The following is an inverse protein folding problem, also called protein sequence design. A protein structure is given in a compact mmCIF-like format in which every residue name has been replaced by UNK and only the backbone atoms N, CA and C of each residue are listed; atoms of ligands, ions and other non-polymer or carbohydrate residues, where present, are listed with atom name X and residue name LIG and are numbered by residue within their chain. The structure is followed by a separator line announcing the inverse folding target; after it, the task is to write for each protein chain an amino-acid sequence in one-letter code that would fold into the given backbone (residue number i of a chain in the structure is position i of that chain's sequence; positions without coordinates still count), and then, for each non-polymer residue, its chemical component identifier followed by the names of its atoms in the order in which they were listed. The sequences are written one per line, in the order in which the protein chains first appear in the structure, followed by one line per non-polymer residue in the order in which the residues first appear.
data_IF_397201787945
#
_entry.id   IF_397201787945
#
_cell.length_a   1.000
_cell.length_b   1.000
_cell.length_c   1.000
_cell.angle_alpha   90.00
_cell.angle_beta   90.00
_cell.angle_gamma   90.00
#
_symmetry.space_group_name_H-M   'P 1'
#
loop_
_entity.id
_entity.type
_entity.pdbx_description
1 polymer ?
#
# COMPACT_ATOMS: atom_id res chain seq x y z
N UNK A 1 -6.46 -3.86 21.20
CA UNK A 1 -5.42 -3.87 20.89
C UNK A 1 -5.03 -3.70 20.18
N UNK A 2 -4.34 -2.67 19.43
CA UNK A 2 -3.80 -2.33 18.20
C UNK A 2 -2.60 -3.44 17.88
N UNK A 3 -3.37 -3.50 16.27
CA UNK A 3 -2.22 -4.72 15.75
C UNK A 3 -0.93 -4.43 14.90
N UNK A 4 -0.28 -3.41 15.79
CA UNK A 4 0.84 -2.73 15.52
C UNK A 4 1.19 -2.30 13.80
N UNK A 5 -0.13 -1.99 12.92
CA UNK A 5 -0.03 -2.20 11.50
C UNK A 5 0.07 -0.60 11.40
N UNK A 6 0.52 0.06 10.20
CA UNK A 6 1.02 1.78 10.29
C UNK A 6 0.04 1.98 8.77
N UNK A 7 -0.62 1.31 7.97
CA UNK A 7 -1.08 1.89 7.20
C UNK A 7 -1.52 0.53 6.11
N UNK A 8 -1.38 -0.13 4.55
CA UNK A 8 -1.84 -1.14 3.83
C UNK A 8 -0.38 -1.93 4.05
N UNK A 9 0.09 -2.15 5.22
CA UNK A 9 1.52 -3.27 5.55
C UNK A 9 1.50 -4.07 4.49
N UNK A 10 2.73 -4.30 3.98
CA UNK A 10 3.26 -5.68 3.26
C UNK A 10 2.70 -7.02 3.90
N UNK A 11 2.12 -8.17 2.92
CA UNK A 11 1.81 -9.06 3.61
C UNK A 11 2.21 -10.35 2.68
N UNK A 12 2.90 -11.55 2.98
CA UNK A 12 3.28 -12.54 2.81
C UNK A 12 2.07 -13.48 1.98
N UNK A 13 1.95 -13.65 0.51
CA UNK A 13 1.09 -14.20 -0.23
C UNK A 13 1.72 -15.63 -0.61
N UNK A 14 0.97 -16.84 0.34
CA UNK A 14 1.38 -17.88 0.17
C UNK A 14 1.39 -18.56 -1.16
N UNK A 15 2.46 -19.15 -2.16
CA UNK A 15 2.38 -19.65 -3.22
C UNK A 15 2.90 -18.62 -4.33
N UNK A 16 2.84 -17.12 -4.57
CA UNK A 16 3.24 -15.97 -5.10
C UNK A 16 4.82 -16.28 -5.30
N UNK A 17 5.85 -16.34 -4.88
CA UNK A 17 6.97 -16.71 -4.76
C UNK A 17 7.80 -17.96 -6.17
N UNK A 18 6.33 -19.02 -6.25
CA UNK A 18 6.51 -20.31 -7.06
C UNK A 18 5.59 -19.46 -7.57
N UNK A 19 4.54 -19.33 -7.91
CA UNK A 19 3.69 -20.02 -8.91
C UNK A 19 3.34 -18.42 -9.42
N UNK A 20 3.38 -17.30 -8.87
CA UNK A 20 3.41 -15.70 -9.32
C UNK A 20 1.74 -15.46 -9.34
N UNK A 21 1.23 -14.97 -10.31
CA UNK A 21 -0.07 -14.29 -10.17
C UNK A 21 -1.30 -15.05 -9.47
N UNK A 22 -1.33 -16.87 -10.41
CA UNK A 22 -2.14 -17.52 -9.68
C UNK A 22 -2.48 -17.60 -8.13
N UNK A 23 -1.09 -17.81 -7.59
CA UNK A 23 -1.30 -17.80 -6.11
C UNK A 23 -2.25 -16.42 -5.42
N UNK A 24 -1.63 -15.07 -6.59
CA UNK A 24 -2.21 -13.71 -5.57
C UNK A 24 -3.71 -13.59 -6.25
N UNK A 25 -4.34 -14.10 -6.98
CA UNK A 25 -5.46 -14.26 -7.66
C UNK A 25 -6.37 -15.07 -6.57
N UNK A 26 -5.59 -16.42 -6.58
CA UNK A 26 -6.39 -17.38 -5.12
C UNK A 26 -6.48 -16.83 -4.09
N UNK A 27 -5.49 -15.80 -3.19
CA UNK A 27 -6.27 -15.19 -2.08
C UNK A 27 -6.92 -14.46 -2.18
N UNK A 28 -6.82 -13.21 -3.51
CA UNK A 28 -7.91 -11.79 -3.94
C UNK A 28 -9.27 -13.16 -3.59
N UNK A 29 -9.57 -13.95 -3.98
CA UNK A 29 -10.93 -15.16 -4.11
C UNK A 29 -11.35 -15.34 -2.68
N UNK A 30 -10.78 -14.73 -1.55
CA UNK A 30 -10.68 -15.45 -0.16
C UNK A 30 -11.39 -14.40 0.72
N UNK A 31 -12.33 -13.64 1.26
CA UNK A 31 -12.76 -12.85 1.61
C UNK A 31 -12.49 -13.19 3.58
N UNK A 32 -11.19 -12.94 3.68
CA UNK A 32 -10.36 -12.87 4.68
C UNK A 32 -10.91 -11.17 5.96
N UNK A 33 -10.43 -10.89 6.85
CA UNK A 33 -10.36 -10.08 7.50
C UNK A 33 -9.52 -8.74 7.15
N UNK A 34 -8.18 -9.51 6.38
CA UNK A 34 -6.94 -8.86 5.55
C UNK A 34 -7.34 -8.64 4.19
N UNK A 35 -8.00 -9.24 3.84
CA UNK A 35 -8.64 -8.32 2.34
C UNK A 35 -7.96 -7.46 1.44
N UNK A 36 -8.21 -6.17 2.18
CA UNK A 36 -7.61 -5.14 1.98
C UNK A 36 -6.33 -4.73 1.51
N UNK A 37 -5.56 -5.67 2.74
CA UNK A 37 -3.90 -5.46 2.19
C UNK A 37 -3.28 -6.65 1.42
N UNK A 38 -4.32 -7.79 0.54
CA UNK A 38 -3.90 -8.67 0.26
C UNK A 38 -4.30 -8.15 -1.30
N UNK A 39 -5.36 -7.10 -1.39
CA UNK A 39 -5.82 -6.09 -2.56
C UNK A 39 -4.11 -5.73 -2.95
N UNK A 40 -3.93 -4.66 -2.17
CA UNK A 40 -3.08 -3.26 -1.60
C UNK A 40 -1.50 -4.34 -2.83
N UNK A 41 -1.31 -5.76 -1.68
CA UNK A 41 -0.06 -6.58 -2.32
C UNK A 41 -0.41 -7.00 -3.29
N UNK A 42 -1.51 -7.16 -4.13
CA UNK A 42 -1.90 -7.82 -5.24
C UNK A 42 -1.15 -6.64 -6.46
N UNK A 43 -1.52 -5.56 -5.79
CA UNK A 43 -1.49 -3.77 -6.92
C UNK A 43 -0.19 -4.06 -6.52
N UNK A 44 0.96 -3.97 -5.40
CA UNK A 44 2.55 -4.07 -5.78
C UNK A 44 2.50 -5.06 -6.96
N UNK A 45 2.18 -6.74 -7.14
CA UNK A 45 2.58 -7.96 -7.77
C UNK A 45 2.35 -7.33 -9.19
N UNK A 46 1.93 -5.83 -9.50
CA UNK A 46 1.22 -5.99 -10.81
C UNK A 46 0.64 -6.31 -11.29
N UNK A 47 -0.80 -6.36 -10.95
CA UNK A 47 -1.92 -6.68 -10.87
C UNK A 47 -2.66 -5.70 -11.06
N UNK A 48 -3.59 -5.36 -12.33
CA UNK A 48 -4.45 -4.08 -12.67
C UNK A 48 -5.85 -4.13 -11.90
N UNK A 49 -6.19 -3.02 -11.98
CA UNK A 49 -7.38 -2.78 -11.38
C UNK A 49 -8.19 -3.78 -11.94
N UNK A 50 -8.63 -4.17 -13.15
CA UNK A 50 -9.81 -4.91 -13.74
C UNK A 50 -9.24 -6.30 -13.74
N UNK A 51 -7.95 -6.99 -13.15
CA UNK A 51 -7.82 -8.14 -13.03
C UNK A 51 -8.04 -8.46 -11.65
N UNK A 52 -7.97 -7.13 -10.53
CA UNK A 52 -8.21 -7.66 -9.25
C UNK A 52 -10.37 -7.22 -8.98
N UNK A 53 -10.63 -6.06 -9.83
CA UNK A 53 -12.64 -6.10 -9.71
C UNK A 53 -12.99 -7.58 -10.58
N UNK A 54 -12.39 -8.40 -11.50
CA UNK A 54 -13.00 -9.49 -11.93
C UNK A 54 -13.26 -10.33 -10.75
N UNK A 55 -12.11 -10.52 -9.82
CA UNK A 55 -11.58 -11.55 -8.14
C UNK A 55 -12.61 -11.34 -7.57
N UNK A 56 -12.79 -10.21 -7.51
CA UNK A 56 -13.17 -9.62 -5.81
C UNK A 56 -14.83 -8.93 -5.96
N UNK A 57 -14.86 -8.57 -7.05
CA UNK A 57 -16.61 -7.29 -7.28
C UNK A 57 -15.94 -6.28 -6.84
N UNK A 58 -14.87 -5.81 -6.23
CA UNK A 58 -14.66 -4.92 -5.16
C UNK A 58 -15.18 -3.65 -6.52
N UNK A 59 -15.69 -2.31 -6.08
CA UNK A 59 -15.72 -1.19 -6.82
C UNK A 59 -14.71 -0.17 -7.35
N UNK A 60 -14.25 -0.84 -9.03
CA UNK A 60 -13.55 0.06 -9.71
C UNK A 60 -12.98 1.39 -9.16
N UNK A 61 -13.92 2.25 -8.23
CA UNK A 61 -13.42 3.42 -7.98
C UNK A 61 -12.40 3.45 -6.94
N UNK A 62 -13.14 2.31 -5.64
CA UNK A 62 -12.47 1.74 -4.83
C UNK A 62 -11.12 1.36 -5.12
N UNK A 63 -11.04 0.89 -5.92
CA UNK A 63 -9.69 0.32 -6.22
C UNK A 63 -8.93 1.32 -6.78
N UNK A 64 -9.11 2.40 -7.43
CA UNK A 64 -8.39 3.94 -8.32
C UNK A 64 -8.17 4.20 -6.76
N UNK A 65 -8.77 4.41 -5.77
CA UNK A 65 -8.72 4.98 -4.34
C UNK A 65 -6.85 4.65 -3.70
N UNK A 66 -7.54 2.86 -3.79
CA UNK A 66 -6.01 2.41 -2.86
C UNK A 66 -4.98 2.52 -4.02
N UNK A 67 -5.13 2.40 -5.32
CA UNK A 67 -4.04 2.22 -6.17
C UNK A 67 -3.06 3.74 -6.20
N UNK A 68 -4.20 4.83 -5.62
CA UNK A 68 -3.66 6.12 -5.74
C UNK A 68 -2.50 5.76 -4.32
N UNK A 69 -2.52 5.27 -3.59
CA UNK A 69 -2.29 5.42 -2.03
C UNK A 69 -0.99 4.20 -3.08
N UNK A 70 -0.83 3.04 -3.10
CA UNK A 70 0.40 2.18 -3.63
C UNK A 70 1.40 3.01 -4.39
N UNK A 71 0.85 3.75 -5.39
CA UNK A 71 2.10 4.51 -6.51
C UNK A 71 2.73 5.78 -5.51
N UNK A 72 2.32 6.34 -4.87
CA UNK A 72 2.45 7.24 -4.04
C UNK A 72 3.96 6.70 -3.11
N UNK A 73 3.02 5.15 -2.19
CA UNK A 73 4.25 4.46 -1.48
C UNK A 73 5.39 3.98 -2.75
N UNK A 74 4.96 3.79 -3.92
CA UNK A 74 6.16 3.20 -4.47
C UNK A 74 6.83 4.51 -4.65
N UNK A 75 6.85 5.82 -5.36
CA UNK A 75 7.10 6.93 -5.31
C UNK A 75 7.81 7.32 -4.11
N UNK A 76 7.65 7.28 -3.05
CA UNK A 76 8.40 7.55 -1.88
C UNK A 76 9.58 6.49 -1.49
N UNK A 77 9.27 5.36 -1.77
CA UNK A 77 10.03 4.39 -1.71
C UNK A 77 11.54 4.63 -2.85
N UNK A 78 10.84 4.56 -4.13
CA UNK A 78 12.31 5.23 -5.01
C UNK A 78 13.07 6.56 -4.79
N UNK A 79 12.12 7.71 -3.94
CA UNK A 79 12.61 9.02 -4.37
C UNK A 79 12.58 9.97 -3.04
N UNK A 80 12.20 9.31 -1.86
CA UNK A 80 12.32 9.77 -0.76
C UNK A 80 11.18 10.50 -0.78
N UNK A 81 11.36 11.15 0.50
CA UNK A 81 10.16 12.13 0.93
C UNK A 81 10.43 13.39 -0.01
N UNK A 82 9.26 14.23 -0.06
CA UNK A 82 9.00 15.83 -0.99
C UNK A 82 10.13 16.69 0.26
N UNK A 83 10.89 17.45 -0.12
CA UNK A 83 11.45 18.37 0.51
C UNK A 83 10.45 19.40 0.39
N UNK A 84 9.33 19.93 -0.17
CA UNK A 84 8.65 21.15 0.04
C UNK A 84 7.22 20.52 1.02
N UNK A 85 7.27 22.06 1.02
CA UNK A 85 5.49 21.50 2.33
C UNK A 85 4.63 21.20 1.39
N UNK A 86 4.56 21.87 0.43
CA UNK A 86 3.35 21.31 -0.53
C UNK A 86 3.09 19.53 -0.71
N UNK A 87 3.97 19.14 -0.75
CA UNK A 87 4.47 17.71 -1.33
C UNK A 87 4.56 17.10 -0.05
N UNK A 88 4.42 17.56 1.46
CA UNK A 88 4.31 16.64 2.20
C UNK A 88 2.99 16.84 2.93
N UNK A 89 2.29 18.18 2.56
CA UNK A 89 0.89 18.37 3.14
C UNK A 89 -0.14 17.38 1.91
N UNK A 90 0.35 17.38 0.96
CA UNK A 90 -0.49 16.33 -0.04
C UNK A 90 -0.57 15.24 0.40
N UNK A 91 0.88 14.09 1.06
CA UNK A 91 0.80 13.15 1.34
C UNK A 91 -0.14 12.54 2.47
N UNK A 92 0.34 13.74 3.64
CA UNK A 92 -0.53 13.95 4.73
C UNK A 92 -1.95 13.96 4.88
N UNK A 93 -2.59 14.52 3.90
CA UNK A 93 -4.10 14.66 3.82
C UNK A 93 -4.08 13.34 2.66
N UNK A 94 -3.37 12.36 2.04
CA UNK A 94 -4.05 11.01 1.58
C UNK A 94 -3.88 10.27 3.15
N UNK A 95 -3.78 10.45 4.27
CA UNK A 95 -3.65 9.51 5.33
C UNK A 95 -2.56 8.79 5.71
N UNK A 96 -1.45 9.08 5.29
CA UNK A 96 0.10 8.63 5.55
C UNK A 96 0.35 9.18 6.52
N UNK A 97 0.67 8.40 7.99
CA UNK A 97 1.15 8.13 9.54
C UNK A 97 2.45 8.54 9.06
N UNK A 98 3.25 8.96 10.01
CA UNK A 98 4.36 9.27 10.58
C UNK A 98 5.24 8.05 10.93
N UNK A 99 4.74 7.28 10.93
CA UNK A 99 5.27 5.82 10.89
C UNK A 99 5.40 5.16 9.96
N UNK A 100 4.21 4.96 8.96
CA UNK A 100 4.04 4.67 7.13
C UNK A 100 4.96 5.15 6.47
N UNK A 101 5.26 6.78 6.66
CA UNK A 101 6.42 7.22 6.11
C UNK A 101 7.85 7.06 6.19
N UNK A 102 8.30 6.83 7.57
CA UNK A 102 9.56 6.22 7.68
C UNK A 102 9.53 4.68 7.94
N UNK A 103 8.86 3.41 7.41
CA UNK A 103 8.81 2.49 7.36
C UNK A 103 9.28 2.69 5.85
N UNK A 104 8.58 3.27 4.99
CA UNK A 104 8.73 3.56 3.50
C UNK A 104 10.45 3.84 3.20
N UNK A 105 10.30 4.79 3.83
CA UNK A 105 11.77 5.87 3.93
C UNK A 105 12.87 4.74 4.21
N UNK A 106 12.75 3.27 4.73
CA UNK A 106 13.66 2.99 5.56
C UNK A 106 14.61 4.23 7.06
N UNK A 107 13.83 5.21 7.18
CA UNK A 107 14.00 5.70 8.34
C UNK A 107 13.65 6.01 9.85
N UNK A 108 14.25 6.25 10.68
CA UNK A 108 13.50 6.32 11.94
C UNK A 108 11.97 7.55 12.30
N UNK A 109 11.24 7.02 13.24
CA UNK A 109 10.10 8.15 12.80
C UNK A 109 10.34 9.42 13.31
N UNK A 110 11.57 9.70 14.36
CA UNK A 110 11.89 10.98 14.45
C UNK A 110 12.24 11.44 13.14
N UNK A 111 13.10 11.30 12.05
CA UNK A 111 13.54 11.74 11.14
C UNK A 111 12.17 12.24 10.36
N UNK A 112 11.62 11.14 9.89
CA UNK A 112 10.37 11.65 9.14
C UNK A 112 9.01 12.48 9.34
N UNK A 113 9.20 12.52 10.94
CA UNK A 113 8.42 13.85 11.75
C UNK A 113 9.12 15.21 11.27
N UNK A 114 10.78 15.36 11.64
CA UNK A 114 11.48 16.48 11.23
C UNK A 114 11.37 16.77 9.99
N UNK A 115 11.18 15.78 8.90
CA UNK A 115 10.80 16.18 7.10
C UNK A 115 9.72 17.09 6.87
N UNK A 116 8.68 16.92 8.13
CA UNK A 116 7.63 17.61 8.14
C UNK A 116 7.55 18.93 8.33
N UNK A 117 8.12 19.66 9.30
CA UNK A 117 8.05 21.38 9.88
C UNK A 117 9.45 21.79 8.92
#
# INVERSE_FOLDING_TARGET
MENGLTGLDEIAIEGASEQGKPAVIAALSKATPDRIRVIAEAMRFGLSDDEIHRVTSFDPWFLARIREIIDVEHQIRENGLPTDADGMRRIKMMGFTDARLAHLTKTDETTARRARR
#
